data_IF_517957993657
#
_entry.id   IF_517957993657
#
_cell.length_a   1.000
_cell.length_b   1.000
_cell.length_c   1.000
_cell.angle_alpha   90.00
_cell.angle_beta   90.00
_cell.angle_gamma   90.00
#
_symmetry.space_group_name_H-M   'P 1'
#
loop_
_entity.id
_entity.type
_entity.pdbx_description
1 polymer ?
#
# COMPACT_ATOMS: atom_id res chain seq x y z
N UNK A 1 11.46 -104.77 33.24
CA UNK A 1 12.20 -103.88 33.48
C UNK A 1 12.87 -103.49 32.50
N UNK A 2 12.66 -102.04 32.00
CA UNK A 2 12.81 -101.19 30.94
C UNK A 2 13.66 -100.00 31.29
N UNK A 3 14.61 -99.37 30.48
CA UNK A 3 15.42 -98.38 30.82
C UNK A 3 14.63 -97.18 30.87
N UNK A 4 14.92 -96.21 31.57
CA UNK A 4 13.72 -94.90 31.09
C UNK A 4 15.37 -94.36 31.14
N UNK A 5 14.83 -93.40 29.78
CA UNK A 5 16.00 -92.57 29.06
C UNK A 5 16.00 -90.98 29.51
N UNK A 6 17.03 -90.62 29.75
CA UNK A 6 17.29 -88.87 30.48
C UNK A 6 17.65 -88.11 29.86
N UNK A 7 16.56 -87.56 28.40
CA UNK A 7 17.02 -86.41 27.71
C UNK A 7 15.60 -85.75 27.56
N UNK A 8 14.49 -85.10 28.01
CA UNK A 8 14.14 -84.41 27.73
C UNK A 8 14.40 -82.78 28.06
N UNK A 9 15.00 -82.29 27.21
CA UNK A 9 15.83 -80.75 27.31
C UNK A 9 14.76 -79.69 26.82
N UNK A 10 13.24 -79.20 27.12
CA UNK A 10 12.34 -78.56 26.59
C UNK A 10 13.62 -77.03 26.29
N UNK A 11 13.55 -76.95 24.97
CA UNK A 11 14.00 -75.45 24.53
C UNK A 11 12.89 -74.56 24.19
N UNK A 12 12.94 -73.31 25.56
CA UNK A 12 11.80 -72.59 25.83
C UNK A 12 12.33 -71.43 24.99
N UNK A 13 11.78 -71.77 23.58
CA UNK A 13 12.34 -70.64 22.61
C UNK A 13 11.12 -69.72 23.27
N UNK A 14 11.31 -68.57 23.82
CA UNK A 14 10.74 -67.61 23.98
C UNK A 14 10.56 -66.97 22.42
N UNK A 15 9.34 -67.11 22.13
CA UNK A 15 8.96 -66.54 20.47
C UNK A 15 8.52 -65.10 20.60
N UNK A 16 9.73 -64.81 19.95
CA UNK A 16 10.03 -63.01 20.00
C UNK A 16 8.88 -62.85 18.91
N UNK A 17 7.75 -62.13 19.37
CA UNK A 17 6.90 -61.57 18.53
C UNK A 17 7.34 -61.05 17.00
N UNK A 18 7.19 -61.52 16.04
CA UNK A 18 7.60 -61.37 14.98
C UNK A 18 6.46 -60.14 14.38
N UNK A 19 6.60 -58.90 14.11
CA UNK A 19 4.99 -57.80 14.23
C UNK A 19 4.63 -58.44 12.94
N UNK A 20 3.41 -58.76 13.02
CA UNK A 20 2.47 -59.00 11.74
C UNK A 20 2.59 -58.13 10.61
N UNK A 21 2.93 -57.11 11.07
CA UNK A 21 2.84 -56.07 9.28
C UNK A 21 4.53 -55.09 9.94
N UNK A 22 5.46 -55.19 9.37
CA UNK A 22 6.38 -54.28 9.73
C UNK A 22 6.47 -53.22 9.35
N UNK A 23 6.07 -53.34 7.78
CA UNK A 23 6.00 -51.56 7.19
C UNK A 23 4.45 -50.57 7.78
N UNK A 24 3.97 -51.51 8.11
CA UNK A 24 2.63 -50.49 8.48
C UNK A 24 3.47 -50.05 10.07
N UNK A 25 3.69 -50.99 10.77
CA UNK A 25 4.73 -49.93 12.06
C UNK A 25 5.42 -49.15 11.72
N UNK A 26 6.56 -49.44 10.99
CA UNK A 26 7.30 -48.38 10.37
C UNK A 26 6.59 -46.80 9.82
N UNK A 27 5.50 -47.00 9.50
CA UNK A 27 5.05 -46.18 8.72
C UNK A 27 4.15 -45.24 9.69
N UNK A 28 4.04 -45.99 10.91
CA UNK A 28 3.36 -45.82 11.75
C UNK A 28 4.00 -44.76 12.90
N UNK A 29 5.55 -45.05 12.89
CA UNK A 29 6.03 -44.62 14.00
C UNK A 29 6.80 -43.75 13.55
N UNK A 30 7.39 -43.15 11.84
CA UNK A 30 7.59 -42.53 11.38
C UNK A 30 6.39 -40.94 11.05
N UNK A 31 5.12 -41.42 10.89
CA UNK A 31 4.09 -40.27 11.14
C UNK A 31 4.03 -40.43 12.70
N UNK A 32 4.31 -40.88 13.45
CA UNK A 32 4.35 -39.83 14.68
C UNK A 32 5.80 -39.17 15.65
N UNK A 33 6.25 -39.75 14.99
CA UNK A 33 7.84 -38.81 14.55
C UNK A 33 7.35 -37.21 14.30
N UNK A 34 7.20 -37.34 12.85
CA UNK A 34 6.75 -36.35 12.30
C UNK A 34 5.79 -35.40 13.13
N UNK A 35 4.87 -35.98 13.00
CA UNK A 35 3.94 -35.00 14.02
C UNK A 35 4.17 -34.67 15.29
N UNK A 36 5.11 -35.14 16.48
CA UNK A 36 5.73 -34.96 17.22
C UNK A 36 6.95 -33.55 16.76
N UNK A 37 7.39 -33.92 15.88
CA UNK A 37 8.57 -32.90 15.61
C UNK A 37 7.95 -31.69 15.38
N UNK A 38 6.87 -31.53 14.19
CA UNK A 38 6.11 -30.25 13.88
C UNK A 38 5.26 -29.76 14.94
N UNK A 39 4.89 -30.93 16.03
CA UNK A 39 3.67 -30.40 16.80
C UNK A 39 5.40 -29.31 18.25
N UNK A 40 6.12 -29.93 17.82
CA UNK A 40 7.27 -28.97 18.70
C UNK A 40 7.60 -28.12 18.47
N UNK A 41 8.22 -27.91 16.81
CA UNK A 41 8.12 -26.64 15.73
C UNK A 41 7.25 -25.74 15.96
N UNK A 42 5.60 -26.14 16.25
CA UNK A 42 4.89 -24.72 16.54
C UNK A 42 4.96 -24.48 17.68
N UNK A 43 5.41 -25.36 18.58
CA UNK A 43 5.50 -24.47 19.94
C UNK A 43 6.71 -23.74 19.89
N UNK A 44 7.27 -23.74 19.58
CA UNK A 44 8.70 -22.87 19.46
C UNK A 44 8.30 -21.93 18.35
N UNK A 45 7.81 -21.91 17.48
CA UNK A 45 7.09 -20.53 16.82
C UNK A 45 6.22 -19.61 17.78
N UNK A 46 5.38 -20.32 18.47
CA UNK A 46 4.54 -19.53 19.62
C UNK A 46 5.31 -18.43 20.50
N UNK A 47 6.95 -18.73 20.61
CA UNK A 47 7.36 -19.02 21.48
C UNK A 47 8.54 -17.49 21.05
N UNK A 48 8.63 -17.67 19.80
CA UNK A 48 9.21 -16.77 19.05
C UNK A 48 8.74 -15.60 17.78
N UNK A 49 7.60 -15.31 17.73
CA UNK A 49 6.93 -15.44 17.10
C UNK A 49 7.75 -13.45 16.29
N UNK A 50 8.10 -12.89 16.70
CA UNK A 50 8.39 -11.28 16.82
C UNK A 50 9.91 -11.80 15.70
N UNK A 51 10.59 -13.08 15.91
CA UNK A 51 11.61 -13.18 14.95
C UNK A 51 11.25 -14.32 13.70
N UNK A 52 9.54 -13.97 13.46
CA UNK A 52 9.47 -14.72 11.95
C UNK A 52 9.46 -13.95 10.83
N UNK A 53 9.99 -14.05 9.88
CA UNK A 53 8.86 -13.34 8.61
C UNK A 53 7.73 -13.13 8.91
N UNK A 54 7.12 -11.79 8.11
CA UNK A 54 6.01 -11.49 8.29
C UNK A 54 5.15 -12.08 7.62
N UNK A 55 5.90 -12.98 6.32
CA UNK A 55 4.56 -13.94 5.44
C UNK A 55 4.08 -15.03 6.02
N UNK A 56 5.12 -15.21 7.20
CA UNK A 56 5.60 -16.71 8.25
C UNK A 56 3.98 -16.46 9.39
N UNK A 57 3.80 -15.41 9.67
CA UNK A 57 3.90 -14.56 11.02
C UNK A 57 1.76 -14.54 10.58
N UNK A 58 1.57 -13.77 9.31
CA UNK A 58 0.67 -12.90 9.31
C UNK A 58 -0.22 -14.24 8.94
N UNK A 59 -1.86 -14.45 9.15
CA UNK A 59 -2.82 -15.16 8.85
C UNK A 59 -2.87 -15.09 7.46
N UNK A 60 -3.12 -13.99 6.16
CA UNK A 60 -3.56 -13.55 4.91
C UNK A 60 -2.48 -12.52 4.97
N UNK A 61 -0.93 -13.13 4.32
CA UNK A 61 -0.43 -12.10 3.66
C UNK A 61 -0.74 -12.28 1.86
N UNK A 62 -1.16 -10.62 1.82
CA UNK A 62 -1.73 -10.43 0.33
C UNK A 62 -3.15 -10.51 0.39
N UNK A 63 -3.76 -10.38 1.48
CA UNK A 63 -5.37 -10.18 1.27
C UNK A 63 -6.09 -10.82 1.78
N UNK A 64 -7.45 -10.78 2.89
CA UNK A 64 -8.13 -11.30 3.10
C UNK A 64 -8.80 -10.56 3.62
N UNK A 65 -10.36 -10.91 3.57
CA UNK A 65 -11.37 -10.06 4.61
C UNK A 65 -11.50 -10.58 5.72
N UNK A 66 -10.96 -9.39 6.74
CA UNK A 66 -10.92 -9.57 7.75
C UNK A 66 -12.27 -8.95 8.91
N UNK A 67 -12.99 -10.26 9.61
CA UNK A 67 -13.91 -9.43 10.41
C UNK A 67 -13.32 -8.48 11.51
N UNK A 68 -13.93 -7.42 12.04
CA UNK A 68 -13.62 -6.58 12.98
C UNK A 68 -15.09 -6.41 13.69
N UNK A 69 -14.79 -6.64 15.01
CA UNK A 69 -16.54 -6.16 15.55
C UNK A 69 -16.60 -4.43 15.74
N UNK A 70 -18.00 -4.56 15.34
CA UNK A 70 -18.59 -3.11 15.17
C UNK A 70 -17.99 -2.54 16.57
N UNK A 71 -17.69 -0.76 16.15
CA UNK A 71 -17.02 -0.03 17.09
C UNK A 71 -15.72 -0.13 17.68
N UNK A 72 -15.53 -1.52 17.05
CA UNK A 72 -13.43 -1.43 17.21
C UNK A 72 -12.73 -0.49 16.46
N UNK A 73 -13.51 -0.09 15.44
CA UNK A 73 -12.45 0.85 14.87
C UNK A 73 -12.49 1.81 15.45
N UNK A 74 -13.56 2.52 16.55
CA UNK A 74 -13.31 4.12 16.69
C UNK A 74 -12.33 3.69 18.09
N UNK A 75 -12.08 2.70 18.76
CA UNK A 75 -11.13 2.22 19.82
C UNK A 75 -10.12 1.33 18.99
N UNK A 76 -9.87 0.99 17.93
CA UNK A 76 -8.49 0.65 17.24
C UNK A 76 -7.36 2.12 17.48
N UNK A 77 -6.42 1.64 17.95
CA UNK A 77 -5.77 2.97 18.11
C UNK A 77 -4.77 2.25 16.81
N UNK A 78 -5.15 3.82 15.72
CA UNK A 78 -4.01 3.33 14.46
C UNK A 78 -2.76 3.99 14.88
N UNK A 79 -2.30 3.01 15.77
CA UNK A 79 -1.08 2.88 15.93
C UNK A 79 -0.17 2.40 14.61
N UNK A 80 0.22 3.49 14.27
CA UNK A 80 0.47 3.79 12.81
C UNK A 80 1.26 2.73 12.22
N UNK A 81 1.10 2.23 11.32
CA UNK A 81 1.56 1.53 10.50
C UNK A 81 3.18 1.70 10.23
N UNK A 82 3.66 2.75 10.33
CA UNK A 82 5.31 3.34 9.74
C UNK A 82 6.13 2.30 10.34
N UNK A 83 5.78 1.82 11.88
CA UNK A 83 6.61 0.80 12.38
C UNK A 83 6.85 -0.74 11.96
N UNK A 84 5.66 -0.79 10.84
CA UNK A 84 5.96 -1.79 9.68
C UNK A 84 6.25 -2.39 8.59
N UNK A 85 6.41 -1.15 8.15
CA UNK A 85 6.97 -0.75 6.99
C UNK A 85 8.31 -0.83 6.79
N UNK A 86 8.83 0.10 7.67
CA UNK A 86 10.51 0.28 7.50
C UNK A 86 11.19 -0.01 9.08
N UNK A 87 12.14 -0.31 9.16
CA UNK A 87 13.30 -0.23 10.43
C UNK A 87 13.41 1.16 10.38
N UNK A 88 13.82 1.93 11.62
CA UNK A 88 13.23 3.27 11.85
C UNK A 88 14.47 3.95 10.88
N UNK A 89 15.76 2.82 10.87
CA UNK A 89 16.74 3.12 9.54
C UNK A 89 16.95 2.00 8.37
N UNK A 90 16.00 2.20 7.57
CA UNK A 90 16.24 1.57 6.59
C UNK A 90 17.44 2.22 5.59
N UNK A 91 18.23 1.28 5.52
CA UNK A 91 19.19 1.62 3.69
C UNK A 91 19.17 0.45 2.74
N UNK A 92 18.33 1.06 2.23
CA UNK A 92 18.16 -0.06 0.66
C UNK A 92 17.53 0.93 -0.49
N UNK A 93 16.77 -0.13 -1.74
CA UNK A 93 16.22 0.56 -2.57
C UNK A 93 14.61 0.48 -2.22
N UNK A 94 14.07 1.44 -2.52
CA UNK A 94 12.74 1.29 -2.12
C UNK A 94 11.67 0.28 -2.69
N UNK A 95 10.86 -0.28 -1.50
CA UNK A 95 10.29 -1.12 -1.64
C UNK A 95 9.22 -1.23 -3.16
N UNK A 96 9.14 0.40 -3.83
CA UNK A 96 8.12 0.72 -5.00
C UNK A 96 6.67 -0.27 -4.54
N UNK A 97 5.73 -0.45 -6.00
CA UNK A 97 4.41 -0.86 -5.97
C UNK A 97 4.70 -2.68 -6.03
N UNK A 98 5.15 -3.25 -5.31
CA UNK A 98 6.11 -4.41 -5.45
C UNK A 98 4.23 -5.58 -6.02
N UNK A 99 3.44 -5.49 -5.50
CA UNK A 99 2.29 -6.31 -5.76
C UNK A 99 1.97 -6.23 -7.25
N UNK A 100 2.09 -5.03 -8.07
CA UNK A 100 2.20 -4.57 -8.93
C UNK A 100 2.88 -4.71 -10.24
N UNK A 101 3.70 -4.59 -9.98
CA UNK A 101 5.70 -4.56 -10.57
C UNK A 101 5.48 -6.50 -10.94
N UNK A 102 5.35 -7.10 -9.88
CA UNK A 102 5.66 -8.12 -9.73
C UNK A 102 4.61 -9.27 -10.17
N UNK A 103 3.15 -8.99 -11.21
CA UNK A 103 2.36 -9.37 -11.82
C UNK A 103 2.29 -8.93 -12.88
N UNK A 104 2.50 -7.92 -13.48
CA UNK A 104 2.37 -7.37 -15.06
C UNK A 104 4.11 -6.79 -15.53
N UNK A 105 4.99 -6.37 -14.67
CA UNK A 105 6.02 -6.36 -15.43
C UNK A 105 7.18 -6.94 -15.50
N UNK A 106 7.85 -7.38 -16.68
CA UNK A 106 9.18 -7.38 -16.73
C UNK A 106 10.37 -7.37 -16.22
N UNK A 107 10.68 -7.62 -14.90
CA UNK A 107 11.88 -7.27 -14.01
C UNK A 107 13.29 -7.17 -15.10
N UNK A 108 13.49 -7.95 -16.34
CA UNK A 108 14.24 -7.24 -17.22
C UNK A 108 14.04 -6.11 -17.80
N UNK A 109 12.87 -5.83 -17.86
CA UNK A 109 12.74 -4.57 -18.88
C UNK A 109 11.75 -3.21 -18.18
N UNK A 110 12.50 -3.38 -17.14
CA UNK A 110 11.78 -2.39 -15.71
C UNK A 110 13.08 -1.62 -15.85
N UNK A 111 13.23 -0.17 -16.53
CA UNK A 111 14.07 0.49 -16.10
C UNK A 111 14.35 1.42 -14.60
N UNK A 112 13.34 1.00 -14.02
CA UNK A 112 13.16 1.78 -12.35
C UNK A 112 14.16 1.35 -11.19
N UNK A 113 14.70 0.02 -11.63
CA UNK A 113 15.93 -0.14 -10.51
C UNK A 113 17.21 0.50 -10.93
N UNK A 114 17.58 1.12 -11.75
CA UNK A 114 18.21 1.61 -12.08
C UNK A 114 18.10 3.17 -11.95
N UNK A 115 16.93 3.68 -11.68
CA UNK A 115 16.62 4.94 -11.60
C UNK A 115 16.17 5.02 -10.05
N UNK A 116 16.37 4.12 -9.28
CA UNK A 116 16.47 3.93 -7.76
C UNK A 116 17.32 3.90 -6.91
N UNK A 117 17.83 5.46 -6.33
CA UNK A 117 18.94 5.54 -5.74
C UNK A 117 18.91 4.62 -4.03
N UNK A 118 20.07 4.11 -4.03
CA UNK A 118 19.99 3.51 -2.62
C UNK A 118 19.80 4.64 -1.62
N UNK A 119 18.77 4.38 -0.44
CA UNK A 119 18.66 6.04 0.04
C UNK A 119 18.55 5.16 1.66
N UNK A 120 18.90 6.07 2.76
CA UNK A 120 18.68 5.99 4.09
C UNK A 120 17.44 6.69 4.06
N UNK A 121 16.37 5.63 4.32
CA UNK A 121 14.71 6.09 5.02
C UNK A 121 15.05 6.11 6.45
N UNK A 122 15.20 7.16 6.92
CA UNK A 122 14.79 7.95 8.44
C UNK A 122 13.73 8.05 8.86
N UNK A 123 12.84 7.60 9.78
CA UNK A 123 11.92 7.89 10.89
C UNK A 123 12.12 8.81 11.97
N UNK A 124 11.34 9.16 12.46
CA UNK A 124 11.40 9.79 13.34
C UNK A 124 10.97 8.70 14.90
N UNK A 125 10.70 9.50 16.11
CA UNK A 125 10.48 8.10 17.64
C UNK A 125 9.21 8.43 17.25
N UNK A 126 8.19 9.15 16.64
CA UNK A 126 6.50 8.34 16.35
C UNK A 126 6.88 7.77 15.25
N UNK A 127 7.73 7.54 14.66
CA UNK A 127 7.74 6.38 13.18
C UNK A 127 7.25 7.15 11.84
N UNK A 128 7.58 7.95 11.93
CA UNK A 128 7.30 9.18 10.48
C UNK A 128 7.74 9.84 9.80
N UNK A 129 7.90 9.93 8.80
CA UNK A 129 9.21 10.35 7.84
C UNK A 129 9.51 11.76 8.07
N UNK A 130 10.31 11.67 9.33
CA UNK A 130 10.78 12.84 9.42
C UNK A 130 12.11 12.60 10.03
N UNK A 131 12.94 13.29 9.89
CA UNK A 131 14.74 13.58 10.18
C UNK A 131 14.69 13.28 12.27
N UNK A 132 14.06 13.75 12.13
CA UNK A 132 13.72 13.88 13.98
C UNK A 132 12.42 14.71 14.36
N UNK A 133 11.78 14.38 15.58
CA UNK A 133 10.53 14.58 15.77
C UNK A 133 10.73 16.50 16.48
N UNK A 134 9.78 16.67 16.06
CA UNK A 134 9.46 18.51 16.62
C UNK A 134 8.47 18.70 17.39
N UNK A 135 8.97 18.94 18.63
CA UNK A 135 7.72 19.72 19.70
C UNK A 135 6.79 20.77 18.73
N UNK A 136 7.08 21.69 17.89
CA UNK A 136 6.74 22.74 17.55
C UNK A 136 6.94 22.47 15.83
N UNK A 137 5.62 22.83 15.02
CA UNK A 137 6.14 22.74 13.38
C UNK A 137 5.15 24.19 12.41
N UNK A 138 5.86 25.00 11.98
CA UNK A 138 5.34 26.06 11.26
C UNK A 138 4.05 25.93 10.29
N UNK A 139 4.45 24.69 9.68
CA UNK A 139 3.50 23.61 8.42
C UNK A 139 3.54 21.92 8.61
N UNK A 140 2.55 21.34 8.16
CA UNK A 140 2.18 19.86 8.43
C UNK A 140 1.42 19.35 7.04
N UNK A 141 2.49 18.37 6.88
CA UNK A 141 2.47 17.67 5.63
C UNK A 141 1.45 16.54 6.12
N UNK A 142 0.13 16.48 5.61
CA UNK A 142 -0.99 15.18 5.69
C UNK A 142 -1.19 14.64 4.90
N UNK A 143 -1.45 13.42 4.51
CA UNK A 143 -1.22 12.84 3.17
C UNK A 143 -1.22 11.31 3.12
N UNK A 144 -0.93 10.51 1.96
CA UNK A 144 -0.65 9.15 1.72
C UNK A 144 1.22 8.94 1.76
N UNK A 145 0.84 8.00 0.54
CA UNK A 145 2.65 7.68 0.09
C UNK A 145 3.20 8.65 -0.66
N UNK A 146 1.98 9.53 -1.26
CA UNK A 146 2.85 10.79 -2.27
C UNK A 146 3.27 11.53 -1.42
N UNK A 147 2.64 12.38 -0.07
CA UNK A 147 2.59 13.30 0.99
C UNK A 147 3.80 13.01 1.75
N UNK A 148 3.91 11.69 1.74
CA UNK A 148 5.39 10.99 2.38
C UNK A 148 6.88 11.01 1.20
N UNK A 149 6.37 10.88 0.20
CA UNK A 149 7.17 11.06 -0.63
C UNK A 149 8.07 9.35 -0.73
N UNK A 150 7.50 8.79 -0.65
CA UNK A 150 7.84 7.33 -1.05
C UNK A 150 8.57 6.98 -2.37
N UNK A 151 9.67 6.44 -2.11
CA UNK A 151 10.83 5.73 -3.11
C UNK A 151 11.80 7.27 -3.61
N UNK A 152 11.39 8.16 -2.80
CA UNK A 152 12.14 9.20 -3.08
C UNK A 152 13.07 9.84 -2.01
N UNK A 153 14.60 9.70 -2.54
CA UNK A 153 15.41 10.47 -1.67
C UNK A 153 15.39 11.82 -0.64
N UNK A 154 15.58 11.26 0.50
CA UNK A 154 14.56 12.11 1.30
C UNK A 154 15.08 14.40 1.11
N UNK A 155 16.59 14.64 0.09
CA UNK A 155 16.98 15.47 0.03
C UNK A 155 16.03 16.32 -1.22
N UNK A 156 15.68 15.27 -2.10
CA UNK A 156 14.73 15.37 -3.51
C UNK A 156 12.95 15.36 -2.87
N UNK A 157 12.66 14.99 -2.11
CA UNK A 157 11.03 14.73 -1.52
C UNK A 157 10.58 16.52 -1.40
N UNK A 158 9.38 16.04 -1.64
CA UNK A 158 8.77 17.80 -1.48
C UNK A 158 8.93 18.25 -0.29
N UNK A 159 8.77 17.70 1.22
CA UNK A 159 9.26 18.29 2.49
C UNK A 159 10.78 19.03 3.20
N UNK A 160 11.64 18.86 2.07
CA UNK A 160 13.04 19.04 2.40
C UNK A 160 13.03 20.20 1.73
N UNK A 161 12.69 19.86 0.57
CA UNK A 161 12.61 20.76 -0.49
C UNK A 161 12.23 22.27 -0.46
N UNK A 162 11.06 22.13 0.08
CA UNK A 162 10.24 23.02 0.65
C UNK A 162 10.93 23.94 1.94
N UNK A 163 10.97 23.39 2.85
CA UNK A 163 12.17 23.52 4.14
C UNK A 163 13.01 24.43 3.88
N UNK A 164 13.80 23.96 2.68
CA UNK A 164 15.03 24.34 2.09
C UNK A 164 14.72 26.10 1.36
N UNK A 165 13.28 26.11 0.57
CA UNK A 165 12.97 27.12 0.12
C UNK A 165 12.52 27.93 0.88
N UNK A 166 12.28 27.57 1.90
CA UNK A 166 10.87 28.63 3.30
C UNK A 166 11.82 28.49 4.21
N UNK A 167 12.50 27.99 4.61
CA UNK A 167 13.27 28.31 6.16
C UNK A 167 12.49 27.76 7.20
N UNK A 168 11.16 27.32 6.72
CA UNK A 168 9.71 26.83 7.52
C UNK A 168 10.21 25.25 8.21
N UNK A 169 9.89 25.54 9.51
CA UNK A 169 9.82 23.81 10.12
C UNK A 169 8.81 23.07 9.59
N UNK A 170 8.80 21.80 8.97
CA UNK A 170 7.98 21.08 7.92
C UNK A 170 8.13 19.98 8.86
N UNK A 171 6.75 19.32 9.69
CA UNK A 171 6.63 18.08 10.14
C UNK A 171 5.37 17.59 8.73
N UNK A 172 6.00 16.28 8.39
CA UNK A 172 5.04 15.61 8.00
C UNK A 172 5.13 14.36 8.67
N UNK A 173 3.24 13.98 9.09
CA UNK A 173 2.71 13.37 9.22
C UNK A 173 1.49 11.96 8.58
N UNK A 174 2.26 11.72 6.92
CA UNK A 174 1.87 11.29 5.89
C UNK A 174 2.08 9.78 6.19
N UNK A 175 1.00 8.86 6.10
CA UNK A 175 1.17 7.67 6.10
C UNK A 175 0.71 6.81 4.85
N UNK A 176 1.56 5.70 3.83
CA UNK A 176 1.27 5.16 3.15
C UNK A 176 -0.27 4.22 3.19
N UNK A 177 -0.96 4.80 2.07
CA UNK A 177 -2.43 3.78 1.89
C UNK A 177 -3.36 4.59 3.03
N UNK A 178 -3.00 5.26 3.95
CA UNK A 178 -3.66 6.34 4.53
C UNK A 178 -5.00 7.17 3.30
N UNK A 179 -6.41 6.79 4.15
CA UNK A 179 -7.66 7.06 3.39
C UNK A 179 -8.09 8.49 4.71
N UNK A 180 -8.81 9.46 3.95
CA UNK A 180 -9.28 10.37 4.74
C UNK A 180 -9.71 10.62 6.12
N UNK A 181 -10.41 9.83 6.56
CA UNK A 181 -10.61 9.27 8.36
C UNK A 181 -9.48 9.05 8.71
N UNK A 182 -8.05 8.36 8.40
CA UNK A 182 -6.83 7.81 8.65
C UNK A 182 -6.01 9.46 8.83
N UNK A 183 -6.18 9.90 7.70
CA UNK A 183 -5.36 11.40 8.01
C UNK A 183 -5.85 11.77 9.01
N UNK A 184 -7.71 12.62 9.13
CA UNK A 184 -7.55 12.97 10.21
C UNK A 184 -7.16 12.54 11.58
N UNK A 185 -7.02 11.53 11.69
CA UNK A 185 -6.53 10.66 13.02
C UNK A 185 -5.29 11.20 13.26
N UNK A 186 -4.38 11.00 12.37
CA UNK A 186 -3.16 11.47 12.04
C UNK A 186 -3.14 12.59 12.51
N UNK A 187 -3.49 13.95 11.86
CA UNK A 187 -3.93 15.08 12.25
C UNK A 187 -4.02 15.58 13.57
N UNK A 188 -5.31 14.77 14.39
CA UNK A 188 -5.27 14.76 15.83
C UNK A 188 -4.16 14.35 16.42
N UNK A 189 -3.89 13.24 16.18
CA UNK A 189 -2.75 12.78 17.12
C UNK A 189 -1.15 13.68 16.90
N UNK A 190 -0.61 13.76 15.68
CA UNK A 190 0.34 13.80 15.58
C UNK A 190 0.80 15.38 15.16
N UNK A 191 -0.32 15.41 14.69
CA UNK A 191 -0.17 17.18 13.98
C UNK A 191 -0.75 18.28 14.69
N UNK A 192 -1.97 18.42 15.48
CA UNK A 192 -2.24 19.24 15.90
C UNK A 192 -1.50 20.25 17.53
N UNK A 193 -1.23 19.00 18.04
CA UNK A 193 -0.47 18.97 19.14
C UNK A 193 0.98 19.85 18.89
N UNK A 194 1.36 19.78 17.28
CA UNK A 194 2.93 20.83 16.94
C UNK A 194 2.14 22.29 17.10
N UNK A 195 1.00 22.50 16.98
CA UNK A 195 0.73 24.33 17.16
C UNK A 195 0.99 24.77 15.59
N UNK A 196 1.04 23.85 14.46
CA UNK A 196 0.96 24.27 13.19
C UNK A 196 0.33 25.86 12.46
N UNK A 197 0.97 26.58 11.91
CA UNK A 197 0.24 27.95 11.30
C UNK A 197 -0.43 27.51 10.19
N UNK A 198 0.08 26.16 9.67
CA UNK A 198 -0.59 25.72 8.04
C UNK A 198 -0.41 24.55 7.97
N UNK A 199 -1.74 23.97 7.69
CA UNK A 199 -1.63 22.60 6.89
C UNK A 199 -2.00 22.11 5.66
N UNK A 200 -0.97 21.62 5.38
CA UNK A 200 -1.09 20.74 3.61
C UNK A 200 -1.65 19.96 3.54
N UNK A 201 -2.96 19.47 2.71
CA UNK A 201 -4.03 17.93 3.16
C UNK A 201 -3.84 17.78 1.68
N UNK A 202 -2.83 16.36 1.30
CA UNK A 202 -2.61 16.08 0.23
C UNK A 202 -3.78 14.78 0.13
N UNK A 203 -4.78 15.11 -1.43
CA UNK A 203 -5.35 13.85 -1.44
C UNK A 203 -4.94 13.74 -2.68
N UNK A 204 -5.44 11.97 -3.04
CA UNK A 204 -4.54 11.51 -3.81
C UNK A 204 -5.62 10.89 -4.76
N UNK A 205 -5.89 11.31 -5.69
CA UNK A 205 -7.05 10.66 -6.26
C UNK A 205 -6.72 8.53 -7.30
N UNK A 206 -5.54 8.34 -6.47
CA UNK A 206 -5.74 6.58 -7.05
C UNK A 206 -5.90 5.99 -6.02
N UNK A 207 -6.45 6.04 -4.55
CA UNK A 207 -6.79 5.35 -3.60
C UNK A 207 -7.39 6.05 -2.88
N UNK A 208 -7.15 7.19 -2.21
CA UNK A 208 -7.90 8.31 -1.19
C UNK A 208 -9.38 7.90 -0.90
N UNK A 209 -10.93 8.09 -1.73
CA UNK A 209 -11.89 7.61 -1.47
C UNK A 209 -12.00 6.36 -1.49
N UNK A 210 -11.30 5.34 -2.03
CA UNK A 210 -11.57 4.48 -2.11
C UNK A 210 -11.06 3.61 -0.55
N UNK A 211 -10.05 3.91 -0.30
CA UNK A 211 -9.78 3.74 1.06
C UNK A 211 -10.44 4.37 2.07
N UNK A 212 -11.45 5.94 1.95
CA UNK A 212 -12.33 5.81 2.39
C UNK A 212 -13.60 4.93 2.64
N UNK A 213 -13.92 4.94 1.05
CA UNK A 213 -15.12 4.20 1.44
C UNK A 213 -14.72 2.73 2.17
N UNK A 214 -13.99 1.76 2.08
CA UNK A 214 -13.62 0.98 2.42
C UNK A 214 -13.87 1.26 3.98
N UNK A 215 -13.15 2.13 4.77
CA UNK A 215 -13.30 2.39 6.38
C UNK A 215 -15.05 2.08 6.47
N UNK A 216 -15.60 3.26 5.98
CA UNK A 216 -17.14 3.11 5.94
C UNK A 216 -17.50 1.88 5.96
N UNK A 217 -17.64 1.29 4.90
CA UNK A 217 -18.09 -0.07 4.72
C UNK A 217 -17.40 -1.22 5.72
N UNK A 218 -16.74 -0.85 6.34
CA UNK A 218 -15.99 -1.98 7.17
C UNK A 218 -16.66 -1.48 8.93
N UNK A 219 -17.13 0.07 8.96
CA UNK A 219 -17.34 0.89 9.95
C UNK A 219 -18.81 -0.10 10.06
N UNK A 220 -19.92 -0.07 8.95
CA UNK A 220 -21.15 -0.16 8.74
C UNK A 220 -21.20 -1.92 9.26
N UNK A 221 -20.46 -2.93 8.57
CA UNK A 221 -20.48 -4.19 8.41
C UNK A 221 -19.51 -5.12 9.46
N UNK A 222 -18.48 -4.27 10.28
CA UNK A 222 -17.49 -5.00 10.88
C UNK A 222 -16.71 -5.84 9.84
N UNK A 223 -16.75 -6.15 8.84
CA UNK A 223 -15.83 -6.41 7.77
C UNK A 223 -14.75 -5.31 7.23
N UNK A 224 -13.57 -6.06 6.93
CA UNK A 224 -12.44 -4.90 6.55
C UNK A 224 -11.47 -6.03 5.30
N UNK A 225 -11.35 -5.06 4.62
CA UNK A 225 -10.29 -5.55 3.70
C UNK A 225 -8.87 -5.22 3.51
N UNK A 226 -8.00 -5.84 3.73
CA UNK A 226 -6.58 -5.40 4.36
C UNK A 226 -5.99 -3.99 4.15
N UNK A 227 -6.71 -3.17 2.95
CA UNK A 227 -5.78 -2.09 2.34
C UNK A 227 -6.07 -1.03 3.47
N UNK A 228 -7.19 -0.77 4.77
CA UNK A 228 -7.08 0.30 5.14
C UNK A 228 -6.86 0.18 6.66
N UNK A 229 -6.60 -0.84 7.48
CA UNK A 229 -6.30 -1.11 8.47
C UNK A 229 -4.99 -0.95 9.23
N UNK A 230 -4.89 -0.44 10.22
CA UNK A 230 -3.02 -0.78 10.65
C UNK A 230 -3.36 -2.45 11.59
N UNK A 231 -2.54 -3.02 10.68
CA UNK A 231 -3.02 -4.41 10.97
C UNK A 231 -2.31 -5.25 12.44
N UNK A 232 -3.34 -4.65 13.43
CA UNK A 232 -3.27 -5.76 14.24
C UNK A 232 -4.03 -7.21 13.74
N UNK A 233 -3.05 -7.85 12.95
CA UNK A 233 -3.19 -9.06 12.82
C UNK A 233 -3.35 -10.08 13.69
N UNK A 234 -4.55 -10.50 14.71
CA UNK A 234 -4.11 -11.90 15.30
C UNK A 234 -3.04 -12.68 14.90
N UNK A 235 -2.04 -12.80 15.17
CA UNK A 235 -1.23 -13.96 14.93
C UNK A 235 -2.17 -15.43 14.49
N UNK A 236 -1.66 -16.08 13.70
CA UNK A 236 -2.44 -17.37 13.37
C UNK A 236 -2.25 -18.46 14.31
N UNK A 237 -3.61 -19.22 14.40
CA UNK A 237 -3.50 -19.86 15.57
C UNK A 237 -2.93 -20.85 15.49
N UNK A 238 -2.14 -21.31 14.35
CA UNK A 238 -1.19 -22.26 14.15
C UNK A 238 -0.26 -21.95 12.79
N UNK A 239 0.67 -21.95 12.80
CA UNK A 239 2.17 -21.30 12.18
C UNK A 239 2.43 -21.74 11.04
N UNK A 240 2.36 -23.03 11.44
CA UNK A 240 2.84 -24.09 10.66
C UNK A 240 1.47 -24.29 9.09
N UNK A 241 0.66 -24.69 9.50
CA UNK A 241 -0.48 -24.81 8.57
C UNK A 241 -0.63 -23.44 7.87
N UNK A 242 -0.28 -22.38 8.26
CA UNK A 242 -0.36 -21.35 7.72
C UNK A 242 0.41 -21.03 6.58
N UNK A 243 2.03 -21.35 7.19
CA UNK A 243 3.22 -21.45 6.46
C UNK A 243 3.15 -22.27 5.33
N UNK A 244 2.69 -23.26 5.51
CA UNK A 244 2.26 -24.52 4.33
C UNK A 244 1.30 -23.61 3.03
N UNK A 245 0.19 -22.56 3.61
CA UNK A 245 -0.67 -22.03 2.82
C UNK A 245 -0.02 -21.23 2.14
N UNK A 246 0.81 -20.42 2.46
CA UNK A 246 0.77 -19.17 2.23
C UNK A 246 2.46 -19.48 1.18
N UNK A 247 3.38 -20.80 1.20
CA UNK A 247 3.49 -21.31 0.56
C UNK A 247 3.31 -21.88 -0.90
N UNK A 248 2.28 -22.37 -0.23
CA UNK A 248 1.78 -23.22 -1.68
C UNK A 248 1.13 -22.03 -2.66
N UNK A 249 0.09 -21.04 -1.64
CA UNK A 249 0.19 -19.89 -2.73
C UNK A 249 0.98 -19.35 -3.52
N UNK A 250 1.95 -19.32 -2.93
CA UNK A 250 3.11 -18.63 -3.73
C UNK A 250 3.82 -19.63 -4.80
N UNK A 251 3.91 -20.73 -4.58
CA UNK A 251 4.46 -21.72 -5.56
C UNK A 251 3.07 -22.00 -6.80
N UNK A 252 2.32 -21.89 -6.28
CA UNK A 252 0.84 -21.39 -7.58
C UNK A 252 1.01 -20.27 -7.89
N UNK A 253 1.61 -19.03 -7.59
CA UNK A 253 1.10 -17.66 -8.24
C UNK A 253 2.88 -17.74 -9.12
N UNK A 254 3.75 -18.52 -8.46
CA UNK A 254 5.15 -18.45 -9.43
C UNK A 254 4.94 -19.30 -10.63
N UNK A 255 4.28 -20.52 -10.66
CA UNK A 255 4.04 -21.87 -11.50
C UNK A 255 3.38 -21.02 -12.55
N UNK A 256 2.25 -20.05 -12.22
CA UNK A 256 1.65 -19.22 -13.42
C UNK A 256 2.19 -18.94 -14.47
N UNK A 257 2.29 -19.08 -15.77
CA UNK A 257 2.81 -18.45 -16.34
C UNK A 257 2.49 -16.73 -16.50
N UNK A 258 3.38 -15.92 -15.49
CA UNK A 258 3.24 -14.42 -15.73
C UNK A 258 3.13 -13.91 -17.04
N UNK A 259 2.18 -13.66 -17.52
CA UNK A 259 2.09 -13.01 -18.76
C UNK A 259 2.38 -11.43 -18.80
N UNK A 260 3.88 -11.22 -18.79
CA UNK A 260 3.84 -9.94 -18.59
C UNK A 260 3.46 -8.67 -19.31
N UNK A 261 3.22 -7.94 -19.13
CA UNK A 261 2.55 -7.12 -19.88
C UNK A 261 3.66 -5.76 -20.51
N UNK A 262 3.57 -5.50 -21.66
CA UNK A 262 4.20 -4.24 -22.54
C UNK A 262 4.04 -3.37 -21.60
N UNK A 263 4.88 -2.52 -21.60
CA UNK A 263 5.14 -0.75 -21.20
C UNK A 263 4.68 -0.29 -22.34
N UNK A 264 3.40 0.82 -22.11
CA UNK A 264 2.82 2.06 -23.03
C UNK A 264 4.21 2.99 -23.27
N UNK A 265 4.64 3.32 -23.97
CA UNK A 265 5.61 3.89 -25.08
C UNK A 265 5.34 5.74 -24.91
N UNK A 266 6.05 6.18 -23.87
CA UNK A 266 6.23 7.39 -23.16
C UNK A 266 6.82 8.57 -24.32
N UNK A 267 6.59 9.40 -25.35
CA UNK A 267 7.57 9.72 -25.69
C UNK A 267 8.58 10.99 -25.02
N UNK A 268 9.52 11.30 -25.04
CA UNK A 268 10.93 12.07 -24.81
C UNK A 268 11.23 13.08 -25.35
N UNK A 269 11.82 13.89 -24.75
CA UNK A 269 11.96 15.35 -25.77
C UNK A 269 13.05 14.77 -27.43
N UNK A 270 14.06 13.90 -26.68
CA UNK A 270 15.10 13.41 -28.02
C UNK A 270 14.89 12.37 -29.42
N UNK A 271 12.84 12.24 -28.77
CA UNK A 271 12.55 11.48 -29.85
C UNK A 271 12.15 9.60 -29.18
N UNK A 272 13.34 9.28 -28.48
CA UNK A 272 13.34 8.62 -27.80
C UNK A 272 11.42 8.31 -27.44
N UNK A 273 11.41 6.67 -26.40
CA UNK A 273 10.09 6.55 -25.50
C UNK A 273 10.68 5.63 -24.32
N UNK A 274 10.53 5.80 -23.64
CA UNK A 274 10.12 5.13 -22.22
C UNK A 274 9.08 4.62 -21.78
N UNK A 275 9.06 2.92 -21.70
CA UNK A 275 7.97 2.23 -21.30
C UNK A 275 7.42 2.55 -19.60
N UNK A 276 5.89 2.51 -19.82
CA UNK A 276 5.20 3.35 -18.51
C UNK A 276 4.45 2.15 -18.24
N UNK A 277 4.35 1.76 -16.94
CA UNK A 277 3.32 0.66 -16.66
C UNK A 277 2.27 1.13 -15.80
N UNK A 278 1.12 1.31 -15.95
CA UNK A 278 -0.30 1.60 -14.94
C UNK A 278 -0.95 0.83 -14.04
N UNK A 279 -1.07 1.22 -12.83
CA UNK A 279 -1.62 0.46 -11.67
C UNK A 279 -3.35 -0.03 -12.44
N UNK A 280 -3.79 -1.63 -12.36
CA UNK A 280 -5.14 -1.81 -13.10
C UNK A 280 -6.21 -1.30 -12.26
N UNK A 281 -5.65 -0.65 -11.09
CA UNK A 281 -6.84 -0.59 -10.14
C UNK A 281 -7.13 0.62 -10.97
N UNK A 282 -6.46 1.57 -10.90
CA UNK A 282 -6.02 3.31 -11.08
C UNK A 282 -6.87 3.20 -12.71
N UNK A 283 -6.36 2.49 -13.63
CA UNK A 283 -7.03 2.34 -14.76
C UNK A 283 -8.65 2.18 -14.81
N UNK A 284 -8.85 1.22 -13.96
CA UNK A 284 -10.92 0.54 -14.02
C UNK A 284 -11.42 1.67 -13.33
N UNK A 285 -10.64 2.15 -12.01
CA UNK A 285 -11.44 3.37 -11.00
C UNK A 285 -11.21 4.69 -11.52
N UNK A 286 -10.65 5.47 -12.53
CA UNK A 286 -10.97 6.50 -13.51
C UNK A 286 -12.03 6.19 -14.73
N UNK A 287 -12.24 5.08 -14.91
CA UNK A 287 -13.34 5.08 -15.70
C UNK A 287 -14.39 4.93 -15.94
N UNK A 288 -14.55 5.24 -14.43
CA UNK A 288 -15.91 5.55 -14.08
C UNK A 288 -16.28 7.26 -13.97
N UNK A 289 -17.82 7.27 -14.55
CA UNK A 289 -17.95 9.08 -14.01
C UNK A 289 -18.27 9.33 -12.69
N UNK A 290 -18.73 10.59 -12.78
CA UNK A 290 -19.03 11.27 -11.66
C UNK A 290 -20.27 10.65 -10.72
N UNK A 291 -21.53 9.97 -11.06
CA UNK A 291 -22.14 9.70 -10.67
C UNK A 291 -21.87 8.23 -9.79
N UNK A 292 -20.90 7.62 -9.89
CA UNK A 292 -20.39 5.98 -9.71
C UNK A 292 -19.53 6.62 -8.50
N UNK A 293 -18.83 7.84 -8.45
CA UNK A 293 -17.67 8.19 -7.55
C UNK A 293 -18.99 8.77 -6.09
N UNK A 294 -19.91 9.69 -6.02
CA UNK A 294 -21.32 10.12 -5.31
C UNK A 294 -22.22 9.13 -4.73
N UNK A 295 -22.11 7.91 -5.78
CA UNK A 295 -22.76 6.71 -5.55
C UNK A 295 -22.39 5.85 -4.00
N UNK A 296 -20.66 5.75 -4.12
CA UNK A 296 -20.05 5.05 -3.11
C UNK A 296 -20.25 5.88 -1.74
N UNK A 297 -20.83 4.67 -0.86
CA UNK A 297 -20.99 4.88 0.53
C UNK A 297 -19.94 5.86 1.71
N UNK A 298 -18.69 5.57 0.81
CA UNK A 298 -17.80 6.57 1.30
C UNK A 298 -17.49 7.00 1.23
N UNK A 299 -18.06 7.97 0.36
CA UNK A 299 -17.98 9.34 -0.39
C UNK A 299 -17.91 10.39 0.53
N UNK A 300 -19.68 10.52 0.68
CA UNK A 300 -20.32 11.88 1.52
C UNK A 300 -19.26 11.81 3.15
N UNK A 301 -18.89 10.51 3.38
CA UNK A 301 -18.37 10.15 4.98
C UNK A 301 -16.34 11.17 4.73
N UNK A 302 -16.29 10.77 3.27
CA UNK A 302 -14.70 11.12 2.83
C UNK A 302 -15.10 12.78 3.04
N UNK A 303 -15.73 13.40 2.22
CA UNK A 303 -16.08 15.06 2.11
C UNK A 303 -16.26 15.15 3.86
N UNK A 304 -17.12 15.04 4.34
CA UNK A 304 -17.45 15.21 6.27
C UNK A 304 -15.94 15.06 6.68
N UNK A 305 -15.18 14.25 6.59
CA UNK A 305 -14.16 13.86 7.29
C UNK A 305 -12.79 15.22 7.06
N UNK A 306 -13.09 15.65 5.12
CA UNK A 306 -11.96 16.52 5.23
C UNK A 306 -12.45 18.10 5.88
N UNK A 307 -14.27 18.29 5.96
CA UNK A 307 -14.73 19.43 6.35
C UNK A 307 -14.42 19.41 7.81
N UNK A 308 -14.65 18.10 8.68
CA UNK A 308 -14.01 18.49 10.13
C UNK A 308 -12.56 18.74 10.53
N UNK A 309 -11.92 18.35 9.46
CA UNK A 309 -10.28 18.39 9.77
C UNK A 309 -10.12 19.55 9.23
N UNK A 310 -10.44 20.17 8.28
CA UNK A 310 -10.46 22.00 8.02
C UNK A 310 -10.94 22.89 9.04
N UNK A 311 -11.88 22.12 10.03
CA UNK A 311 -12.48 23.03 11.13
C UNK A 311 -11.42 23.05 11.97
N UNK A 312 -11.14 21.62 12.35
CA UNK A 312 -9.52 21.63 13.61
C UNK A 312 -8.65 22.38 13.38
N UNK A 313 -8.57 22.57 11.97
CA UNK A 313 -7.18 23.46 12.00
C UNK A 313 -7.41 24.62 12.01
N UNK A 314 -8.25 25.24 11.45
CA UNK A 314 -8.88 26.54 12.03
C UNK A 314 -9.40 27.16 13.09
N UNK A 315 -9.99 26.32 14.07
CA UNK A 315 -9.78 26.22 15.86
C UNK A 315 -8.56 26.61 15.98
N UNK A 316 -7.42 25.79 15.90
CA UNK A 316 -6.15 25.31 15.85
C UNK A 316 -5.69 26.98 15.61
N UNK A 317 -6.60 27.70 14.95
CA UNK A 317 -5.44 29.17 14.29
C UNK A 317 -4.74 28.91 12.79
N UNK A 318 -4.14 27.99 12.88
CA UNK A 318 -4.02 27.50 11.35
C UNK A 318 -4.58 27.79 9.96
N UNK A 319 -3.88 27.56 8.85
CA UNK A 319 -5.04 27.64 7.90
C UNK A 319 -4.53 25.98 7.19
N UNK A 320 -5.43 26.10 6.21
CA UNK A 320 -5.77 25.14 5.23
C UNK A 320 -5.57 24.81 3.90
N UNK A 321 -4.72 24.31 3.30
CA UNK A 321 -4.76 23.87 2.03
C UNK A 321 -4.96 22.65 1.77
N UNK A 322 -5.98 22.35 0.54
CA UNK A 322 -6.40 21.12 -0.10
C UNK A 322 -5.53 21.11 -1.20
N UNK A 323 -4.87 20.00 -1.19
CA UNK A 323 -4.00 19.78 -2.66
C UNK A 323 -4.42 18.23 -2.99
N UNK A 324 -4.64 18.65 -4.02
CA UNK A 324 -5.17 17.83 -5.37
C UNK A 324 -4.09 16.97 -5.98
N UNK A 325 -3.77 15.52 -5.48
CA UNK A 325 -2.76 14.89 -6.54
C UNK A 325 -3.47 13.69 -7.25
N UNK A 326 -2.88 14.16 -8.63
CA UNK A 326 -3.34 12.80 -9.50
C UNK A 326 -2.18 11.53 -9.84
N UNK A 327 -3.09 10.33 -9.91
CA UNK A 327 -2.11 9.23 -10.06
C UNK A 327 -1.87 9.52 -11.92
N UNK A 328 -0.62 8.56 -11.92
CA UNK A 328 0.05 8.30 -12.88
C UNK A 328 -0.96 8.20 -14.18
N UNK A 329 -1.86 7.45 -13.92
CA UNK A 329 -3.04 7.25 -15.03
C UNK A 329 -3.74 8.27 -15.78
N UNK A 330 -4.29 9.09 -14.65
CA UNK A 330 -4.43 10.54 -14.51
C UNK A 330 -4.01 11.70 -16.13
N UNK A 331 -2.49 11.31 -15.10
CA UNK A 331 -1.84 12.52 -16.65
C UNK A 331 -1.41 11.75 -17.85
N UNK A 332 -0.79 10.54 -17.50
CA UNK A 332 0.08 10.17 -18.83
C UNK A 332 -0.68 9.29 -19.60
N UNK A 333 -2.24 8.76 -19.29
CA UNK A 333 -3.29 7.71 -20.50
C UNK A 333 -3.25 8.34 -21.79
N UNK A 334 -3.06 9.85 -21.57
CA UNK A 334 -3.62 10.86 -23.13
C UNK A 334 -2.28 11.07 -23.31
N UNK A 335 -1.00 10.94 -23.08
CA UNK A 335 0.65 10.65 -23.59
C UNK A 335 1.27 9.85 -23.85
N UNK A 336 0.76 8.41 -23.72
CA UNK A 336 1.23 7.01 -24.22
C UNK A 336 0.35 7.22 -25.60
N UNK A 337 0.99 6.57 -25.96
CA UNK A 337 0.52 5.45 -27.54
C UNK A 337 -0.75 5.08 -27.22
N UNK A 338 -1.54 5.08 -28.05
CA UNK A 338 -2.83 4.99 -27.99
C UNK A 338 -3.04 3.21 -28.32
N UNK A 339 -3.13 2.25 -27.24
CA UNK A 339 -3.60 0.68 -27.34
C UNK A 339 -4.90 0.84 -26.48
N UNK A 340 -5.87 0.31 -26.99
CA UNK A 340 -7.02 0.28 -26.29
C UNK A 340 -7.11 -1.40 -26.01
N UNK A 341 -6.31 -2.46 -26.62
CA UNK A 341 -6.29 -3.90 -25.73
C UNK A 341 -5.58 -3.52 -24.86
N UNK A 342 -4.57 -3.46 -25.38
CA UNK A 342 -3.17 -3.45 -24.10
C UNK A 342 -3.62 -2.41 -22.70
N UNK A 343 -4.66 -1.43 -22.70
CA UNK A 343 -5.44 -0.57 -21.43
C UNK A 343 -6.16 -1.57 -20.77
N UNK A 344 -7.18 -2.20 -21.92
CA UNK A 344 -7.92 -3.05 -21.27
C UNK A 344 -7.75 -4.31 -20.75
N UNK A 345 -6.26 -5.14 -21.00
CA UNK A 345 -5.65 -6.09 -20.58
C UNK A 345 -4.89 -5.88 -19.00
N UNK A 346 -4.46 -4.70 -19.41
CA UNK A 346 -3.85 -3.82 -18.10
C UNK A 346 -4.99 -4.00 -16.99
N UNK A 347 -5.80 -3.12 -17.18
CA UNK A 347 -7.16 -3.14 -16.04
C UNK A 347 -7.56 -4.64 -15.88
N UNK A 348 -7.07 -5.38 -16.11
CA UNK A 348 -7.87 -6.76 -16.20
C UNK A 348 -7.72 -7.35 -15.37
N UNK A 349 -6.06 -7.32 -15.56
CA UNK A 349 -4.54 -8.36 -14.84
C UNK A 349 -4.94 -8.43 -13.49
N UNK A 350 -5.28 -7.74 -12.39
CA UNK A 350 -5.57 -8.08 -10.89
C UNK A 350 -6.74 -8.91 -10.61
N UNK A 351 -7.76 -9.21 -11.88
CA UNK A 351 -9.14 -9.99 -11.78
C UNK A 351 -10.27 -9.25 -10.97
N UNK A 352 -10.08 -7.92 -11.92
CA UNK A 352 -11.03 -7.39 -10.92
C UNK A 352 -11.88 -7.29 -12.14
N UNK A 353 -13.41 -7.29 -12.39
CA UNK A 353 -14.44 -6.88 -13.66
C UNK A 353 -14.51 -5.78 -13.70
N UNK A 354 -14.07 -5.24 -15.00
CA UNK A 354 -13.89 -4.26 -15.85
C UNK A 354 -15.07 -3.50 -15.89
N UNK A 355 -15.32 -1.97 -15.92
CA UNK A 355 -16.68 -1.77 -15.90
C UNK A 355 -17.09 -1.54 -17.34
N UNK A 356 -16.43 -1.54 -18.60
CA UNK A 356 -16.45 -1.62 -19.54
C UNK A 356 -16.04 -2.91 -20.15
N UNK A 357 -16.22 -3.97 -21.04
CA UNK A 357 -16.34 -5.29 -21.87
C UNK A 357 -15.02 -4.79 -23.00
N UNK A 358 -15.42 -3.72 -23.77
CA UNK A 358 -15.29 -3.35 -25.07
C UNK A 358 -14.04 -2.39 -24.91
N UNK A 359 -13.00 -2.44 -25.04
CA UNK A 359 -11.46 -2.30 -25.12
C UNK A 359 -11.57 -0.77 -25.79
N UNK A 360 -11.91 -0.48 -26.59
CA UNK A 360 -12.40 1.22 -27.46
C UNK A 360 -13.21 1.58 -26.08
N UNK A 361 -14.34 1.19 -25.69
CA UNK A 361 -15.12 2.22 -25.27
C UNK A 361 -14.80 2.11 -23.92
N UNK A 362 -13.81 1.16 -23.11
CA UNK A 362 -13.30 1.67 -22.10
C UNK A 362 -12.12 2.53 -21.96
N UNK A 363 -11.50 2.47 -22.93
CA UNK A 363 -10.58 3.75 -23.69
C UNK A 363 -10.74 4.91 -23.46
N UNK A 364 -12.15 5.09 -24.29
CA UNK A 364 -12.76 6.47 -23.95
C UNK A 364 -13.52 6.73 -22.79
N UNK A 365 -13.90 5.65 -21.96
CA UNK A 365 -14.72 6.26 -20.81
C UNK A 365 -13.56 6.63 -19.45
N UNK A 366 -12.25 5.34 -19.74
CA UNK A 366 -11.29 6.51 -19.10
C UNK A 366 -10.45 7.70 -19.70
N UNK A 367 -10.28 8.42 -20.74
CA UNK A 367 -10.10 9.46 -21.26
C UNK A 367 -11.16 10.48 -20.73
N UNK A 368 -12.65 10.16 -21.12
CA UNK A 368 -13.39 11.09 -20.66
C UNK A 368 -13.69 11.22 -19.22
N UNK A 369 -13.44 10.18 -18.25
CA UNK A 369 -13.87 10.10 -16.96
C UNK A 369 -13.15 10.38 -16.01
N UNK A 370 -11.30 10.23 -16.29
CA UNK A 370 -10.17 9.96 -15.70
C UNK A 370 -10.73 11.66 -15.02
N UNK A 371 -10.98 12.72 -15.01
CA UNK A 371 -11.02 13.65 -14.01
C UNK A 371 -12.37 14.27 -12.98
N UNK A 372 -12.92 12.79 -12.94
CA UNK A 372 -14.34 13.09 -12.46
C UNK A 372 -14.28 13.46 -10.83
N UNK A 373 -13.25 12.55 -10.12
CA UNK A 373 -12.38 13.05 -9.22
C UNK A 373 -12.36 14.39 -8.43
N UNK A 374 -11.46 14.85 -9.62
CA UNK A 374 -10.90 16.10 -9.32
C UNK A 374 -12.27 17.15 -9.37
N UNK A 375 -12.99 17.05 -10.39
CA UNK A 375 -14.05 17.76 -10.77
C UNK A 375 -14.77 17.91 -9.53
N UNK A 376 -15.41 16.54 -8.93
CA UNK A 376 -16.47 16.54 -7.46
C UNK A 376 -15.55 17.46 -6.44
N UNK A 377 -14.27 17.20 -6.18
CA UNK A 377 -13.46 18.24 -4.74
C UNK A 377 -13.05 18.87 -5.38
N UNK A 378 -13.13 19.69 -6.18
CA UNK A 378 -13.00 21.29 -6.88
C UNK A 378 -14.16 21.76 -6.45
N UNK A 379 -15.38 21.04 -6.79
CA UNK A 379 -16.99 21.89 -6.47
C UNK A 379 -17.07 22.00 -5.06
N UNK A 380 -16.82 21.07 -4.55
CA UNK A 380 -16.69 20.41 -2.80
C UNK A 380 -16.08 22.08 -2.15
N UNK A 381 -14.71 21.85 -2.34
CA UNK A 381 -13.72 22.68 -1.75
C UNK A 381 -14.18 23.97 -1.98
N UNK A 382 -14.91 24.47 -3.54
CA UNK A 382 -15.50 26.23 -3.51
C UNK A 382 -16.73 25.98 -2.70
N UNK A 383 -17.59 25.01 -2.77
CA UNK A 383 -19.20 25.31 -1.88
C UNK A 383 -18.28 25.70 -0.28
N UNK A 384 -17.55 25.00 -0.08
CA UNK A 384 -17.28 24.82 1.60
C UNK A 384 -15.91 25.68 1.82
N UNK A 385 -15.24 26.97 0.67
CA UNK A 385 -14.48 28.19 1.24
C UNK A 385 -13.05 27.04 1.42
N UNK A 386 -13.33 26.15 0.87
CA UNK A 386 -11.49 25.44 1.11
C UNK A 386 -10.49 25.92 -0.08
N UNK A 387 -9.07 26.31 0.40
CA UNK A 387 -8.53 26.64 -0.18
C UNK A 387 -8.20 25.32 -1.18
N UNK A 388 -8.18 25.46 -2.95
CA UNK A 388 -7.90 24.05 -3.72
C UNK A 388 -6.68 24.59 -4.36
N UNK A 389 -5.26 23.49 -4.65
CA UNK A 389 -4.38 23.73 -5.29
C UNK A 389 -4.39 22.09 -6.11
N UNK A 390 -4.71 22.45 -7.24
CA UNK A 390 -4.17 20.93 -7.94
C UNK A 390 -2.89 20.82 -8.50
N UNK A 391 -2.01 19.53 -8.21
CA UNK A 391 -0.78 19.50 -8.87
C UNK A 391 -0.94 18.97 -10.07
N UNK A 392 -2.24 19.00 -11.13
CA UNK A 392 -2.36 18.33 -12.47
C UNK A 392 -1.62 19.17 -13.48
N UNK A 393 -2.16 20.20 -13.49
CA UNK A 393 -1.99 21.47 -14.43
C UNK A 393 -0.07 21.32 -14.75
N UNK A 394 0.17 20.92 -13.50
CA UNK A 394 2.13 21.25 -13.34
C UNK A 394 2.43 19.85 -13.52
N UNK A 395 1.65 18.77 -13.41
CA UNK A 395 2.21 17.83 -14.39
C UNK A 395 1.88 17.76 -15.47
N UNK A 396 1.18 18.00 -15.93
CA UNK A 396 0.49 17.47 -17.31
C UNK A 396 1.55 18.68 -18.40
N UNK A 397 2.30 19.58 -17.75
CA UNK A 397 3.47 20.69 -18.38
C UNK A 397 5.18 19.80 -17.93
N UNK A 398 4.88 19.52 -16.89
CA UNK A 398 6.16 18.31 -17.26
C UNK A 398 6.36 17.29 -17.85
N UNK A 399 4.86 16.35 -18.05
CA UNK A 399 4.86 15.21 -19.43
C UNK A 399 4.88 15.60 -20.77
N UNK A 400 4.23 17.29 -20.96
CA UNK A 400 4.38 17.83 -22.35
C UNK A 400 6.08 18.01 -22.48
N UNK A 401 6.40 18.63 -21.47
CA UNK A 401 8.29 18.46 -21.69
C UNK A 401 9.23 16.95 -22.11
N UNK A 402 8.67 16.18 -21.97
CA UNK A 402 8.71 14.81 -22.40
C UNK A 402 9.40 13.78 -20.55
N UNK A 403 9.16 14.82 -20.00
CA UNK A 403 9.32 14.46 -18.26
C UNK A 403 8.21 14.07 -17.64
N UNK A 404 8.29 12.03 -17.37
CA UNK A 404 6.79 11.31 -16.98
C UNK A 404 6.33 12.03 -16.04
N UNK A 405 7.17 12.55 -14.86
CA UNK A 405 7.26 12.96 -13.38
C UNK A 405 7.00 11.56 -12.34
N UNK A 406 6.93 10.56 -12.90
CA UNK A 406 6.12 9.16 -12.17
C UNK A 406 7.61 8.33 -12.62
N UNK A 407 7.97 7.52 -12.03
CA UNK A 407 8.70 6.06 -12.06
C UNK A 407 7.70 5.15 -13.27
N UNK A 408 8.75 4.18 -14.15
CA UNK A 408 7.72 3.59 -15.16
C UNK A 408 7.10 2.79 -14.65
N UNK A 409 7.53 1.61 -14.00
CA UNK A 409 6.56 0.62 -12.68
C UNK A 409 5.91 1.01 -11.90
N UNK A 410 6.03 2.02 -11.46
CA UNK A 410 6.20 2.51 -9.89
C UNK A 410 4.94 3.43 -10.00
N UNK A 411 3.62 3.77 -9.32
CA UNK A 411 2.66 4.82 -9.14
C UNK A 411 3.12 5.83 -8.59
N UNK A 412 4.13 6.29 -7.83
CA UNK A 412 4.85 7.29 -7.35
C UNK A 412 5.59 8.03 -8.15
N UNK A 413 5.58 9.60 -7.89
CA UNK A 413 6.11 10.31 -8.34
C UNK A 413 8.00 10.36 -8.13
N UNK A 414 8.61 10.58 -9.57
CA UNK A 414 10.05 10.99 -9.42
C UNK A 414 9.97 12.09 -8.58
N UNK A 415 11.68 12.45 -8.54
CA UNK A 415 12.11 13.87 -7.65
C UNK A 415 11.65 14.70 -8.69
N UNK A 416 11.04 14.92 -9.73
CA UNK A 416 10.88 15.99 -10.97
C UNK A 416 9.74 16.06 -10.36
N UNK A 417 8.71 14.92 -10.03
CA UNK A 417 6.95 14.89 -10.33
C UNK A 417 7.15 15.99 -8.47
N UNK A 418 7.97 15.46 -7.80
CA UNK A 418 7.55 15.89 -6.51
C UNK A 418 8.26 17.72 -6.39
N UNK A 419 8.91 17.52 -7.44
CA UNK A 419 9.28 19.57 -7.56
C UNK A 419 8.62 20.43 -7.99
N UNK A 420 7.16 19.62 -8.77
CA UNK A 420 6.55 20.80 -9.38
C UNK A 420 5.54 21.54 -8.41
N UNK A 421 5.26 20.81 -7.15
CA UNK A 421 4.42 21.60 -6.12
C UNK A 421 5.49 23.04 -5.30
N UNK A 422 6.95 22.63 -5.32
CA UNK A 422 7.29 23.63 -4.32
C UNK A 422 7.17 25.12 -4.56
N UNK A 423 7.30 25.60 -5.76
CA UNK A 423 6.71 26.68 -6.15
C UNK A 423 5.40 27.43 -5.97
N UNK A 424 4.19 26.91 -6.34
CA UNK A 424 3.17 26.95 -5.78
C UNK A 424 3.23 27.43 -4.08
N UNK A 425 3.60 26.17 -3.89
CA UNK A 425 3.04 26.05 -2.23
C UNK A 425 4.44 27.26 -1.41
N UNK A 426 5.32 27.43 -1.93
CA UNK A 426 6.24 28.59 -1.53
C UNK A 426 5.39 29.80 -1.76
N UNK A 427 4.83 29.75 -2.38
CA UNK A 427 4.06 31.32 -3.16
C UNK A 427 2.47 31.07 -1.73
N UNK A 428 1.90 30.34 -1.83
CA UNK A 428 0.85 29.79 -0.83
C UNK A 428 1.24 29.99 0.98
N UNK A 429 2.30 29.89 1.27
CA UNK A 429 3.15 30.13 2.21
C UNK A 429 3.67 31.87 2.91
N UNK A 430 4.02 31.99 1.20
CA UNK A 430 4.41 33.34 1.55
C UNK A 430 3.21 34.59 2.31
N UNK A 431 2.05 34.14 1.31
CA UNK A 431 0.37 35.17 1.12
C UNK A 431 0.26 34.89 2.76
N UNK A 432 0.46 33.81 3.61
CA UNK A 432 0.66 33.42 4.69
C UNK A 432 1.20 34.24 6.10
N UNK A 433 2.56 35.44 5.44
CA UNK A 433 2.80 35.78 6.84
C UNK A 433 3.37 36.81 6.99
N UNK A 434 2.18 37.71 6.21
CA UNK A 434 1.46 39.47 6.33
C UNK A 434 0.93 39.93 7.80
#
# INVERSE_FOLDING_TARGET
MKPTDPNSITDGTAGALRPKHPARQLLLSIGLALFTFLGCLEGLYHLIPERLPTWFTEKYPGGGIEFIEPGLLDELPIEASPKRWFARNYTGRPPGDLSFQARIVDPAKNPDPARYPTFHWRLDEDSLPNPKRLEKADVLFVGDSIGNALNVLTPAGLQLRLTQATGLAIYNISEPGAGPQQKEWMLQKYGLPKQPKAVIWFFFDGNDLLDGNIQTVARQTGYLTWASVPRHRKPPTWYLPNMLQNWGRQQLQASANQDYLPGFRFPLTDGSTIPMWFHPNHLNDLSHPEEWWRSMSGFADSLETIRRSRQQVEDAGARFLFVFVPCKTHILISKVERDAELVHRSASHMQRKVSESDPEKFLENLIRNRGAQERLLREFCESEGIEFLSARPLLETLADEGNPGFFSADTHWTPAGHGVLVEPLVEWLRESGE
#
